data_IF_526682169322
#
_entry.id   IF_526682169322
#
_cell.length_a   1.000
_cell.length_b   1.000
_cell.length_c   1.000
_cell.angle_alpha   90.00
_cell.angle_beta   90.00
_cell.angle_gamma   90.00
#
_symmetry.space_group_name_H-M   'P 1'
#
loop_
_entity.id
_entity.type
_entity.pdbx_description
1 polymer ?
#
# COMPACT_ATOMS: atom_id res chain seq x y z
N UNK A 1 16.92 -6.04 14.35
CA UNK A 1 16.71 -6.65 12.94
C UNK A 1 16.35 -5.22 11.74
N UNK A 2 16.30 -5.50 10.86
CA UNK A 2 16.23 -4.13 10.23
C UNK A 2 14.97 -4.17 9.30
N UNK A 3 14.47 -3.00 9.43
CA UNK A 3 13.40 -2.33 8.63
C UNK A 3 13.50 -2.97 6.87
N UNK A 4 12.76 -3.65 6.61
CA UNK A 4 12.62 -3.89 4.97
C UNK A 4 11.60 -2.97 4.34
N UNK A 5 11.66 -2.13 3.47
CA UNK A 5 10.67 -1.14 2.27
C UNK A 5 10.98 -1.80 0.92
N UNK A 6 9.53 -1.97 0.26
CA UNK A 6 9.91 -2.07 -1.00
C UNK A 6 8.76 -1.68 -2.03
N UNK A 7 9.18 -0.53 -2.79
CA UNK A 7 8.51 0.67 -3.89
C UNK A 7 7.99 -0.14 -5.14
N UNK A 8 6.98 -0.19 -5.22
CA UNK A 8 5.98 -0.13 -6.68
C UNK A 8 5.59 0.98 -6.92
N UNK A 9 6.33 1.53 -8.08
CA UNK A 9 5.53 2.31 -8.96
C UNK A 9 4.93 2.12 -10.67
N UNK A 10 3.64 2.86 -11.08
CA UNK A 10 3.26 2.62 -12.24
C UNK A 10 2.72 4.19 -12.38
N UNK A 11 2.68 4.55 -13.71
CA UNK A 11 2.27 5.93 -13.45
C UNK A 11 3.11 7.00 -12.48
N UNK A 12 2.33 7.72 -12.05
CA UNK A 12 2.06 8.50 -10.90
C UNK A 12 1.53 8.11 -9.31
N UNK A 13 1.08 6.54 -9.87
CA UNK A 13 0.95 5.67 -8.50
C UNK A 13 2.01 5.05 -8.01
N UNK A 14 2.73 5.24 -6.37
CA UNK A 14 3.28 4.65 -5.73
C UNK A 14 2.66 4.20 -4.54
N UNK A 15 3.21 2.54 -4.56
CA UNK A 15 2.77 1.84 -3.53
C UNK A 15 4.12 1.74 -2.90
N UNK A 16 4.21 1.43 -1.17
CA UNK A 16 5.43 1.37 -0.41
C UNK A 16 4.70 0.64 0.10
N UNK A 17 5.68 -0.63 0.71
CA UNK A 17 5.27 -1.75 1.42
C UNK A 17 6.53 -1.53 2.32
N UNK A 18 6.26 -1.23 3.96
CA UNK A 18 7.41 -1.46 4.72
C UNK A 18 7.25 -2.48 5.82
N UNK A 19 8.21 -3.22 6.05
CA UNK A 19 8.06 -4.27 6.85
C UNK A 19 8.70 -3.96 8.40
N UNK A 20 8.00 -3.93 9.15
CA UNK A 20 8.95 -3.36 10.64
C UNK A 20 8.91 -5.19 11.60
N UNK A 21 10.23 -5.30 11.58
CA UNK A 21 10.46 -6.57 12.57
C UNK A 21 10.24 -6.72 13.42
N UNK A 22 9.45 -8.05 14.24
CA UNK A 22 9.33 -7.55 15.53
C UNK A 22 10.54 -7.66 16.41
N UNK A 23 9.96 -7.23 17.85
CA UNK A 23 11.64 -7.29 18.88
C UNK A 23 11.25 -8.85 19.50
N UNK A 24 10.33 -9.29 19.53
CA UNK A 24 10.13 -10.51 20.41
C UNK A 24 9.94 -11.54 19.25
N UNK A 25 10.79 -12.66 19.31
CA UNK A 25 10.64 -14.07 18.01
C UNK A 25 9.34 -14.91 17.94
N UNK A 26 8.32 -14.34 19.29
CA UNK A 26 7.14 -15.00 19.24
C UNK A 26 6.02 -13.41 18.49
N UNK A 27 6.25 -12.75 17.99
CA UNK A 27 5.42 -11.46 17.55
C UNK A 27 5.46 -11.72 16.29
N UNK A 28 4.77 -11.43 15.84
CA UNK A 28 4.68 -11.07 13.97
C UNK A 28 4.88 -10.06 13.36
N UNK A 29 6.18 -9.59 12.60
CA UNK A 29 6.07 -8.45 11.97
C UNK A 29 4.94 -8.02 11.96
N UNK A 30 5.16 -6.28 11.89
CA UNK A 30 3.80 -4.86 11.36
C UNK A 30 4.49 -4.87 10.17
N UNK A 31 3.50 -4.79 8.97
CA UNK A 31 3.22 -4.06 7.68
C UNK A 31 2.87 -2.40 7.95
N UNK A 32 3.38 -1.84 7.13
CA UNK A 32 2.99 -0.81 6.76
C UNK A 32 2.14 -0.52 5.13
N UNK A 33 1.47 -0.09 4.34
CA UNK A 33 1.52 -0.46 3.27
C UNK A 33 0.81 1.38 3.08
N UNK A 34 1.74 2.21 2.26
CA UNK A 34 1.30 3.16 1.76
C UNK A 34 1.37 3.48 0.33
N UNK A 35 0.09 4.08 -0.04
CA UNK A 35 -0.42 4.41 -1.38
C UNK A 35 -0.40 5.96 -1.81
N UNK A 36 0.14 6.29 -2.72
CA UNK A 36 0.05 7.95 -2.90
C UNK A 36 0.02 7.71 -4.58
N UNK A 37 -1.14 8.86 -5.38
CA UNK A 37 -1.10 9.24 -6.14
C UNK A 37 -1.57 10.72 -6.61
N UNK A 38 -0.98 11.15 -7.95
CA UNK A 38 -1.45 12.04 -8.14
C UNK A 38 -3.14 12.69 -8.14
N UNK A 39 -3.45 11.76 -8.25
CA UNK A 39 -5.38 11.69 -8.82
C UNK A 39 -6.07 11.69 -7.41
N UNK A 40 -5.48 10.77 -6.28
CA UNK A 40 -6.45 10.08 -5.49
C UNK A 40 -5.35 10.89 -4.08
N UNK A 41 -5.95 11.03 -2.59
CA UNK A 41 -5.73 11.28 -1.40
C UNK A 41 -4.37 10.37 -1.09
N UNK A 42 -3.15 10.11 -0.23
CA UNK A 42 -2.56 9.20 -0.12
C UNK A 42 -3.09 8.62 1.07
N UNK A 43 -3.33 7.15 0.96
CA UNK A 43 -3.39 6.52 2.03
C UNK A 43 -2.43 5.82 2.46
N UNK A 44 -2.21 5.24 4.05
CA UNK A 44 -2.16 4.38 5.05
C UNK A 44 -2.90 3.79 5.74
N UNK A 45 -2.04 2.55 5.60
CA UNK A 45 -2.32 1.18 6.22
C UNK A 45 -1.38 0.50 7.14
N UNK A 46 -1.91 0.69 8.42
CA UNK A 46 -1.20 -0.18 9.72
C UNK A 46 -1.47 -1.78 9.94
N UNK A 47 -0.81 -2.58 9.77
CA UNK A 47 -1.32 -4.17 9.81
C UNK A 47 -0.42 -4.55 11.17
N UNK A 48 -0.96 -4.98 12.10
CA UNK A 48 0.06 -5.27 13.67
C UNK A 48 0.90 -6.65 13.17
N UNK A 49 0.29 -7.10 11.93
CA UNK A 49 0.63 -8.58 11.45
C UNK A 49 0.83 -8.94 10.62
N UNK A 50 1.89 -9.43 10.09
CA UNK A 50 1.69 -9.99 8.82
C UNK A 50 1.37 -10.62 7.87
N UNK A 51 0.50 -11.78 8.64
CA UNK A 51 -0.69 -12.94 8.33
C UNK A 51 -1.85 -11.96 7.64
N UNK A 52 -2.13 -10.42 7.89
CA UNK A 52 -3.20 -9.72 7.55
C UNK A 52 -3.32 -9.07 6.23
N UNK A 53 -1.52 -9.00 5.49
CA UNK A 53 -1.29 -8.38 4.04
C UNK A 53 -2.06 -9.36 3.25
N UNK A 54 -2.34 -10.19 2.98
CA UNK A 54 -3.26 -11.02 1.84
C UNK A 54 -5.18 -10.13 1.86
N UNK A 55 -5.60 -10.07 3.44
CA UNK A 55 -6.64 -9.39 3.35
C UNK A 55 -6.69 -8.26 2.54
N UNK A 56 -5.79 -7.36 2.93
CA UNK A 56 -5.26 -6.42 2.19
C UNK A 56 -5.76 -5.76 0.23
N UNK A 57 -5.07 -7.34 -0.25
CA UNK A 57 -5.35 -7.27 -1.66
C UNK A 57 -6.48 -6.57 -2.13
N UNK A 58 -7.75 -7.08 -1.64
CA UNK A 58 -8.57 -6.38 -2.40
C UNK A 58 -8.73 -4.79 -2.33
N UNK A 59 -7.99 -4.44 -1.01
CA UNK A 59 -8.48 -3.09 -0.93
C UNK A 59 -7.16 -1.99 -1.79
N UNK A 60 -6.30 -2.46 -1.93
CA UNK A 60 -5.38 -2.37 -2.86
C UNK A 60 -5.59 -2.34 -4.45
N UNK A 61 -6.50 -3.37 -4.43
CA UNK A 61 -7.04 -3.78 -6.01
C UNK A 61 -8.09 -2.79 -6.45
N UNK A 62 -9.47 -2.10 -5.49
CA UNK A 62 -10.22 -1.47 -5.54
C UNK A 62 -10.06 -0.20 -5.60
N UNK A 63 -8.42 0.63 -4.76
CA UNK A 63 -7.57 2.12 -4.90
C UNK A 63 -7.36 1.94 -6.72
N UNK A 64 -6.57 0.89 -6.57
CA UNK A 64 -6.22 1.01 -8.12
C UNK A 64 -7.18 0.73 -9.10
N UNK A 65 -8.24 0.42 -9.29
CA UNK A 65 -9.37 0.73 -10.25
C UNK A 65 -10.09 2.44 -9.80
N UNK A 66 -10.02 2.77 -8.76
CA UNK A 66 -10.35 4.09 -8.27
C UNK A 66 -9.20 4.94 -9.17
N UNK A 67 -8.03 4.44 -9.23
CA UNK A 67 -7.11 5.27 -9.61
C UNK A 67 -6.97 5.58 -10.86
N UNK A 68 -7.22 4.55 -11.86
CA UNK A 68 -7.19 4.15 -13.25
C UNK A 68 -9.00 5.15 -13.79
N UNK A 69 -9.95 5.18 -13.34
CA UNK A 69 -11.13 5.76 -13.39
C UNK A 69 -11.31 6.92 -13.65
N UNK A 70 -10.22 7.66 -12.37
CA UNK A 70 -10.50 9.13 -12.15
C UNK A 70 -9.03 9.89 -13.44
N UNK A 71 -8.59 9.12 -13.54
CA UNK A 71 -7.54 9.05 -14.47
C UNK A 71 -7.84 9.09 -16.21
N UNK A 72 -8.80 8.54 -16.20
CA UNK A 72 -9.68 8.41 -17.24
C UNK A 72 -10.37 9.24 -17.74
N UNK A 73 -11.32 9.84 -16.74
CA UNK A 73 -12.23 11.04 -16.61
C UNK A 73 -11.43 11.85 -16.59
N UNK A 74 -10.35 12.51 -16.50
CA UNK A 74 -9.52 14.01 -16.42
C UNK A 74 -9.09 14.09 -18.01
N UNK A 75 -8.56 12.60 -18.59
CA UNK A 75 -8.24 12.28 -20.27
C UNK A 75 -9.16 12.90 -21.20
N UNK A 76 -10.73 13.48 -20.69
CA UNK A 76 -11.94 13.19 -21.47
C UNK A 76 -12.55 14.53 -21.56
N UNK A 77 -11.69 15.49 -21.01
CA UNK A 77 -12.17 16.87 -20.23
C UNK A 77 -11.16 18.08 -21.48
#
# INVERSE_FOLDING_TARGET
>A
MKVHTIKFTNDDLIVRITRYPAEEPAKEPSVEIEVESSALPRSLVWLDRESQVPVFKEMIEEYIEMFHLTKEGENHE
#
